data_IF_585811839950
#
_entry.id   IF_585811839950
#
_cell.length_a   1.000
_cell.length_b   1.000
_cell.length_c   1.000
_cell.angle_alpha   90.00
_cell.angle_beta   90.00
_cell.angle_gamma   90.00
#
_symmetry.space_group_name_H-M   'P 1'
#
loop_
_entity.id
_entity.type
_entity.pdbx_description
1 polymer ?
#
# COMPACT_ATOMS: atom_id res chain seq x y z
N UNK A 1 -5.60 -14.77 9.25
CA UNK A 1 -5.16 -14.90 7.97
C UNK A 1 -4.46 -16.05 7.70
N UNK A 2 -4.89 -16.08 6.52
CA UNK A 2 -4.39 -17.62 6.11
C UNK A 2 -2.97 -18.08 6.32
N UNK A 3 -2.92 -19.53 6.96
CA UNK A 3 -1.97 -19.88 7.22
C UNK A 3 -0.72 -20.25 5.82
N UNK A 4 0.52 -19.94 5.88
CA UNK A 4 1.22 -20.04 4.70
C UNK A 4 1.52 -18.75 3.48
N UNK A 5 0.39 -17.73 4.02
CA UNK A 5 0.89 -16.96 2.91
C UNK A 5 1.15 -15.87 3.79
N UNK A 6 2.14 -14.94 2.80
CA UNK A 6 2.55 -13.85 3.23
C UNK A 6 1.57 -12.63 3.29
N UNK A 7 1.68 -11.32 3.86
CA UNK A 7 1.11 -9.78 3.11
C UNK A 7 1.89 -9.11 3.48
N UNK A 8 1.74 -8.37 2.44
CA UNK A 8 2.53 -7.42 2.10
C UNK A 8 1.48 -6.15 2.11
N UNK A 9 2.17 -4.94 2.92
CA UNK A 9 1.19 -3.57 3.12
C UNK A 9 2.41 -2.51 2.32
N UNK A 10 1.20 -1.96 1.32
CA UNK A 10 1.83 -0.41 1.22
C UNK A 10 2.78 0.56 1.45
N UNK A 11 2.11 0.72 2.75
CA UNK A 11 2.80 1.47 3.85
C UNK A 11 3.91 1.18 4.16
N UNK A 12 4.46 -0.26 3.84
CA UNK A 12 6.12 -0.32 4.13
C UNK A 12 7.05 0.42 2.51
N UNK A 13 6.19 1.08 1.73
CA UNK A 13 6.91 1.39 0.88
C UNK A 13 6.57 2.42 -0.16
N UNK A 14 5.73 3.14 0.50
CA UNK A 14 5.34 4.67 -0.44
C UNK A 14 6.18 5.25 0.11
N UNK A 15 6.78 6.10 -0.79
CA UNK A 15 7.99 7.19 -0.87
C UNK A 15 7.43 8.43 -0.28
N UNK A 16 6.71 8.89 0.82
CA UNK A 16 6.54 9.80 1.84
C UNK A 16 5.33 10.01 1.23
N UNK A 17 4.61 10.97 1.91
CA UNK A 17 3.10 11.70 1.98
C UNK A 17 2.57 12.02 0.33
N UNK A 18 3.37 11.83 -0.37
CA UNK A 18 2.35 12.02 -2.27
C UNK A 18 3.12 10.77 -2.91
N UNK A 19 3.39 9.54 -2.22
CA UNK A 19 3.99 8.34 -2.96
C UNK A 19 2.75 7.22 -3.27
N UNK A 20 1.84 7.84 -3.05
CA UNK A 20 0.29 6.97 -3.37
C UNK A 20 0.49 6.21 -4.55
N UNK A 21 0.51 6.98 -6.08
CA UNK A 21 0.63 6.92 -7.15
C UNK A 21 1.96 5.19 -7.67
N UNK A 22 3.19 6.09 -6.72
CA UNK A 22 4.14 5.33 -7.08
C UNK A 22 4.34 4.25 -5.89
N UNK A 23 3.89 3.95 -4.92
CA UNK A 23 3.20 2.92 -4.08
C UNK A 23 2.65 1.41 -4.96
N UNK A 24 1.32 1.80 -5.77
CA UNK A 24 1.03 1.27 -6.68
C UNK A 24 1.82 1.01 -7.59
N UNK A 25 2.34 1.76 -8.09
CA UNK A 25 3.42 1.40 -8.92
C UNK A 25 4.42 -0.16 -8.40
N UNK A 26 4.79 0.30 -7.50
CA UNK A 26 5.53 -0.44 -6.76
C UNK A 26 4.79 -2.08 -6.89
N UNK A 27 3.83 -2.23 -6.36
CA UNK A 27 2.50 -3.37 -5.90
C UNK A 27 2.54 -3.92 -7.35
N UNK A 28 2.31 -3.19 -8.66
CA UNK A 28 1.93 -3.56 -9.86
C UNK A 28 3.63 -4.12 -10.17
N UNK A 29 4.75 -4.38 -9.83
CA UNK A 29 6.14 -4.75 -10.04
C UNK A 29 6.14 -5.50 -9.51
N UNK A 30 5.75 -6.11 -8.12
CA UNK A 30 6.26 -7.03 -6.90
C UNK A 30 4.72 -7.97 -8.07
N UNK A 31 3.95 -7.64 -7.97
CA UNK A 31 2.66 -8.71 -7.93
C UNK A 31 3.21 -9.34 -9.45
N UNK A 32 3.56 -8.29 -10.73
CA UNK A 32 4.40 -9.08 -11.44
C UNK A 32 5.10 -10.29 -11.71
N UNK A 33 6.11 -9.96 -10.94
CA UNK A 33 7.45 -10.95 -10.48
C UNK A 33 6.66 -12.04 -9.54
N UNK A 34 6.10 -11.97 -8.89
CA UNK A 34 5.35 -12.76 -8.17
C UNK A 34 4.72 -14.24 -8.86
N UNK A 35 3.54 -13.39 -9.51
CA UNK A 35 2.88 -14.10 -10.66
C UNK A 35 3.81 -14.98 -12.45
N UNK A 36 4.77 -14.27 -12.09
CA UNK A 36 5.73 -14.31 -13.29
C UNK A 36 6.79 -15.67 -12.68
N UNK A 37 6.53 -16.18 -11.22
CA UNK A 37 7.31 -17.02 -10.36
C UNK A 37 8.52 -16.87 -9.91
N UNK A 38 8.75 -16.10 -9.77
CA UNK A 38 10.08 -14.68 -9.32
C UNK A 38 9.35 -14.61 -7.69
N UNK A 39 11.07 -14.44 -6.96
CA UNK A 39 11.04 -14.05 -6.10
C UNK A 39 11.28 -12.16 -6.57
N UNK A 40 10.72 -11.08 -5.55
CA UNK A 40 10.95 -9.83 -5.71
C UNK A 40 11.60 -9.14 -4.38
N UNK A 41 11.53 -7.76 -4.71
CA UNK A 41 11.65 -6.62 -3.58
C UNK A 41 11.31 -5.30 -3.46
N UNK A 42 11.49 -4.58 -2.32
CA UNK A 42 11.05 -3.08 -2.58
C UNK A 42 12.10 -2.58 -1.27
N UNK A 43 12.45 -1.12 -1.24
CA UNK A 43 12.70 -0.29 -0.59
C UNK A 43 11.99 0.39 0.63
N UNK A 44 12.31 -0.15 1.51
CA UNK A 44 11.42 -0.08 2.41
C UNK A 44 11.34 1.74 2.77
N UNK A 45 10.57 2.34 2.83
CA UNK A 45 10.52 3.82 3.59
C UNK A 45 10.49 3.92 5.08
N UNK A 46 11.12 5.09 5.39
CA UNK A 46 11.47 5.43 6.84
C UNK A 46 10.99 6.28 7.31
N UNK A 47 9.66 5.94 7.69
CA UNK A 47 8.37 7.38 8.03
C UNK A 47 8.85 8.23 8.79
N UNK A 48 10.39 7.30 9.72
CA UNK A 48 10.62 8.45 10.91
C UNK A 48 11.44 9.66 10.10
N UNK A 49 12.36 9.13 9.48
CA UNK A 49 13.29 9.93 8.78
C UNK A 49 13.01 10.77 7.93
N UNK A 50 11.89 10.30 7.06
CA UNK A 50 11.65 10.62 5.67
C UNK A 50 12.46 10.14 4.33
N UNK A 51 12.81 9.34 4.83
CA UNK A 51 13.97 8.70 3.60
C UNK A 51 13.92 7.15 3.15
N UNK A 52 14.17 6.59 2.03
CA UNK A 52 14.24 5.24 1.76
C UNK A 52 15.25 4.61 2.49
N UNK A 53 14.74 3.47 3.22
CA UNK A 53 15.52 2.62 3.83
C UNK A 53 16.02 1.21 3.63
N UNK A 54 16.26 0.06 4.25
CA UNK A 54 16.57 -0.79 3.75
C UNK A 54 15.99 -1.82 2.36
N UNK A 55 16.66 -2.56 1.61
CA UNK A 55 15.78 -3.35 0.96
C UNK A 55 15.47 -4.58 1.30
N UNK A 56 13.68 -4.85 1.26
CA UNK A 56 13.64 -6.22 2.14
C UNK A 56 13.38 -6.95 0.44
N UNK A 57 13.62 -8.34 0.94
CA UNK A 57 13.32 -9.33 -0.57
C UNK A 57 11.90 -10.08 0.13
N UNK A 58 11.00 -10.00 -0.57
CA UNK A 58 9.65 -10.89 -0.52
C UNK A 58 9.57 -12.02 -1.80
N UNK A 59 9.90 -13.09 -0.92
CA UNK A 59 10.08 -14.81 -1.46
C UNK A 59 8.64 -14.64 -2.12
N UNK A 60 8.81 -15.92 -3.32
CA UNK A 60 7.80 -16.04 -3.90
C UNK A 60 7.13 -17.25 -3.09
N UNK A 61 5.65 -16.74 -2.62
CA UNK A 61 4.88 -17.51 -1.80
C UNK A 61 3.43 -16.96 -1.90
N UNK A 62 2.77 -17.70 -2.08
CA UNK A 62 1.33 -16.92 -1.57
C UNK A 62 1.01 -15.84 -0.91
N UNK A 63 0.43 -14.70 -1.56
CA UNK A 63 0.56 -13.25 -0.97
C UNK A 63 -0.61 -12.99 -1.47
N UNK A 64 -0.78 -11.93 -0.13
CA UNK A 64 -2.17 -10.74 -0.37
C UNK A 64 -1.08 -8.96 -0.19
N UNK A 65 -0.98 -8.17 -0.88
CA UNK A 65 -1.30 -7.08 -0.99
C UNK A 65 -2.09 -6.05 -0.38
N UNK A 66 -1.82 -5.76 0.74
CA UNK A 66 -3.18 -4.37 1.11
C UNK A 66 -2.53 -3.05 1.11
N UNK A 67 -3.63 -2.45 0.83
CA UNK A 67 -3.65 -0.84 1.06
C UNK A 67 -3.87 0.43 -0.26
N UNK A 68 -3.85 1.69 0.23
CA UNK A 68 -4.00 1.96 -0.92
C UNK A 68 -3.26 2.31 -2.00
N UNK A 69 -4.12 1.63 -3.49
CA UNK A 69 -3.22 1.72 -5.26
C UNK A 69 -2.84 -0.05 -5.03
N UNK A 70 -3.01 -1.03 -4.00
CA UNK A 70 -2.79 -2.30 -4.10
C UNK A 70 -3.73 -3.09 -5.23
N UNK A 71 -5.24 -2.05 -5.52
CA UNK A 71 -6.23 -2.38 -6.64
C UNK A 71 -5.91 -2.50 -8.01
N UNK A 72 -4.66 -1.70 -8.10
CA UNK A 72 -4.31 -1.44 -9.59
C UNK A 72 -3.09 -2.95 -10.00
N UNK A 73 -2.71 -3.34 -8.95
CA UNK A 73 -2.23 -5.22 -9.15
C UNK A 73 -2.71 -5.76 -10.06
N UNK A 74 -2.35 -6.53 -10.82
CA UNK A 74 -3.06 -7.91 -11.51
C UNK A 74 -2.97 -9.15 -10.02
N UNK A 75 -3.99 -9.30 -9.73
CA UNK A 75 -4.10 -10.79 -8.73
C UNK A 75 -5.11 -11.45 -9.27
N UNK A 76 -5.09 -13.27 -8.72
CA UNK A 76 -6.29 -13.78 -8.63
C UNK A 76 -7.61 -13.11 -8.59
N UNK A 77 -7.26 -12.64 -7.13
CA UNK A 77 -8.75 -11.98 -6.77
C UNK A 77 -8.36 -10.39 -6.12
N UNK A 78 -9.58 -9.79 -6.38
CA UNK A 78 -8.95 -7.98 -6.36
C UNK A 78 -10.47 -7.72 -5.47
N UNK A 79 -9.85 -7.41 -3.97
CA UNK A 79 -11.03 -7.11 -3.35
C UNK A 79 -11.15 -5.36 -2.71
N UNK A 80 -12.38 -4.99 -3.41
CA UNK A 80 -12.44 -3.42 -2.91
C UNK A 80 -13.63 -3.30 -1.91
N UNK A 81 -12.70 -2.78 -0.58
CA UNK A 81 -13.76 -2.18 0.27
C UNK A 81 -14.36 -1.01 0.03
N UNK A 82 -15.41 -1.39 0.04
CA UNK A 82 -16.67 -0.20 -0.25
C UNK A 82 -16.60 1.37 1.10
N UNK A 83 -16.45 2.46 0.14
CA UNK A 83 -16.09 3.56 0.49
C UNK A 83 -17.41 3.75 1.90
N UNK A 84 -16.67 3.89 3.13
CA UNK A 84 -17.91 4.76 4.05
C UNK A 84 -18.01 6.09 4.12
N UNK A 85 -17.42 6.65 3.35
CA UNK A 85 -17.57 8.45 3.26
C UNK A 85 -16.56 8.97 4.28
N UNK A 86 -16.09 10.02 3.87
CA UNK A 86 -15.07 10.78 4.03
C UNK A 86 -14.40 10.96 5.52
N UNK A 87 -15.91 11.41 5.99
CA UNK A 87 -15.63 11.32 7.60
C UNK A 87 -15.17 10.40 8.14
N UNK A 88 -15.66 9.13 8.34
CA UNK A 88 -15.52 8.04 8.37
C UNK A 88 -13.97 7.18 7.77
N UNK A 89 -13.68 7.90 6.85
CA UNK A 89 -12.19 6.92 6.35
C UNK A 89 -11.54 8.41 7.41
N UNK A 90 -11.52 9.02 7.59
CA UNK A 90 -10.14 10.61 8.59
C UNK A 90 -10.65 9.77 9.80
N UNK A 91 -11.90 9.60 9.94
CA UNK A 91 -12.05 9.17 11.54
C UNK A 91 -11.55 7.52 12.12
N UNK A 92 -11.44 6.27 11.58
CA UNK A 92 -10.58 5.80 11.33
C UNK A 92 -9.05 5.60 11.37
N UNK A 93 -8.93 6.62 10.56
CA UNK A 93 -7.31 6.79 9.83
C UNK A 93 -6.35 7.75 11.29
N UNK A 94 -7.05 8.58 11.41
CA UNK A 94 -7.00 9.26 12.60
C UNK A 94 -6.73 8.43 14.41
N UNK A 95 -7.92 7.60 14.40
CA UNK A 95 -7.75 6.50 15.29
C UNK A 95 -6.83 5.97 15.45
N UNK A 96 -6.30 5.17 14.44
CA UNK A 96 -5.30 4.27 14.14
C UNK A 96 -3.83 4.87 14.50
N UNK A 97 -3.56 6.10 13.58
CA UNK A 97 -2.67 6.75 13.13
C UNK A 97 -2.34 8.23 13.91
N UNK A 98 -3.15 8.61 14.33
CA UNK A 98 -2.92 10.01 15.18
C UNK A 98 -2.67 10.80 14.69
N UNK A 99 -1.78 11.38 15.37
CA UNK A 99 -0.79 12.90 15.48
C UNK A 99 0.40 12.69 14.02
N UNK A 100 0.46 11.15 14.29
CA UNK A 100 1.44 11.01 12.84
C UNK A 100 0.68 11.10 11.28
N UNK A 101 -0.43 10.88 11.60
CA UNK A 101 -1.51 10.91 10.09
C UNK A 101 -2.43 12.89 10.01
N UNK A 102 -2.53 13.04 10.94
CA UNK A 102 -3.64 14.02 11.11
C UNK A 102 -2.83 15.34 10.18
N UNK A 103 -1.54 15.70 10.24
CA UNK A 103 -1.33 17.13 9.34
C UNK A 103 -0.90 16.38 7.81
N UNK A 104 -0.94 15.18 8.12
CA UNK A 104 -1.33 14.73 5.97
C UNK A 104 -2.50 14.23 5.54
N UNK A 105 -3.52 14.36 6.54
CA UNK A 105 -4.15 13.80 5.94
C UNK A 105 -5.44 14.04 4.76
N UNK A 106 -5.63 15.50 4.48
CA UNK A 106 -6.12 15.85 3.47
C UNK A 106 -5.07 15.83 2.38
N UNK A 107 -4.01 16.09 2.27
CA UNK A 107 -2.71 15.47 1.41
C UNK A 107 -2.92 14.20 0.45
N UNK A 108 -3.14 12.77 1.45
CA UNK A 108 -3.26 11.46 1.23
C UNK A 108 -4.70 11.84 0.41
N UNK A 109 -5.35 11.84 1.16
CA UNK A 109 -7.28 11.84 0.77
C UNK A 109 -6.98 12.35 -0.80
N UNK A 110 -6.72 13.39 -1.15
CA UNK A 110 -6.52 14.18 -2.28
C UNK A 110 -6.33 13.11 -3.49
N UNK A 111 -4.92 12.58 -3.29
CA UNK A 111 -4.34 11.50 -4.07
C UNK A 111 -5.37 10.52 -4.34
N UNK A 112 -5.97 9.82 -3.06
CA UNK A 112 -6.67 8.75 -2.79
C UNK A 112 -8.39 8.94 -4.12
N UNK A 113 -8.55 10.06 -3.78
CA UNK A 113 -9.77 10.81 -4.57
C UNK A 113 -9.69 11.28 -6.12
N UNK A 114 -8.29 11.39 -6.54
CA UNK A 114 -7.76 11.27 -7.98
C UNK A 114 -8.14 9.65 -8.41
N UNK A 115 -7.68 8.77 -8.01
CA UNK A 115 -8.16 7.74 -8.70
C UNK A 115 -9.42 6.96 -9.05
N UNK A 116 -9.44 6.36 -9.98
CA UNK A 116 -10.62 6.01 -10.63
C UNK A 116 -10.78 4.41 -10.15
N UNK A 117 -11.99 4.08 -9.54
CA UNK A 117 -12.00 2.28 -9.69
C UNK A 117 -12.29 1.62 -11.22
N UNK A 118 -11.54 0.66 -10.64
CA UNK A 118 -11.30 -0.38 -12.41
C UNK A 118 -12.67 -0.99 -12.39
#
# INVERSE_FOLDING_TARGET
>A
LVNGWQVLHLDDWYPGWDGLAEGAHIACRIAADLRGGRASSYEAWDWENGRTGAMISVPLAPTIIEGCGAIDAEADLSVWIADPGEDERRSRALARDGQTYAPHWQRWADQDLGRSLP
#
